data_IF_456652459913
#
_entry.id   IF_456652459913
#
_cell.length_a   1.000
_cell.length_b   1.000
_cell.length_c   1.000
_cell.angle_alpha   90.00
_cell.angle_beta   90.00
_cell.angle_gamma   90.00
#
_symmetry.space_group_name_H-M   'P 1'
#
loop_
_entity.id
_entity.type
_entity.pdbx_description
1 polymer ?
#
# COMPACT_ATOMS: atom_id res chain seq x y z
N UNK A 1 1.92 71.54 -13.38
CA UNK A 1 1.95 70.46 -12.72
C UNK A 1 2.96 69.72 -12.58
N UNK A 2 3.15 70.12 -11.26
CA UNK A 2 4.48 69.49 -10.06
C UNK A 2 4.59 68.32 -10.74
N UNK A 3 6.34 67.76 -11.07
CA UNK A 3 6.67 66.35 -11.39
C UNK A 3 6.98 65.54 -9.86
N UNK A 4 6.52 65.98 -8.99
CA UNK A 4 6.08 65.88 -7.86
C UNK A 4 5.20 64.94 -7.30
N UNK A 5 4.01 65.20 -7.64
CA UNK A 5 2.63 64.90 -7.74
C UNK A 5 2.74 63.97 -8.57
N UNK A 6 3.10 63.96 -9.91
CA UNK A 6 2.90 62.66 -10.81
C UNK A 6 3.54 60.98 -10.37
N UNK A 7 4.99 61.38 -9.84
CA UNK A 7 5.54 60.52 -9.08
C UNK A 7 4.73 59.93 -7.54
N UNK A 8 4.26 60.40 -6.55
CA UNK A 8 2.89 59.76 -5.60
C UNK A 8 2.24 59.35 -6.44
N UNK A 9 1.42 59.32 -7.48
CA UNK A 9 0.07 59.41 -8.51
C UNK A 9 0.77 57.92 -8.54
N UNK A 10 1.89 57.74 -9.38
CA UNK A 10 2.41 56.45 -10.05
C UNK A 10 2.56 55.31 -8.76
N UNK A 11 3.08 55.78 -7.89
CA UNK A 11 3.71 55.32 -6.68
C UNK A 11 2.57 54.51 -5.92
N UNK A 12 1.20 54.95 -5.93
CA UNK A 12 0.21 54.55 -5.45
C UNK A 12 -0.76 53.87 -6.04
N UNK A 13 -0.70 54.18 -7.31
CA UNK A 13 -0.75 52.86 -8.54
C UNK A 13 -0.15 51.65 -8.28
N UNK A 14 1.24 51.58 -7.97
CA UNK A 14 1.92 50.71 -8.08
C UNK A 14 1.55 49.86 -7.13
N UNK A 15 1.15 50.63 -5.74
CA UNK A 15 1.01 50.30 -4.46
C UNK A 15 -0.65 49.12 -4.41
N UNK A 16 -1.81 49.62 -4.93
CA UNK A 16 -2.41 49.46 -5.29
C UNK A 16 -2.59 47.85 -5.96
N UNK A 17 -1.59 47.53 -7.00
CA UNK A 17 -1.34 46.35 -7.96
C UNK A 17 -0.57 45.46 -6.86
N UNK A 18 -0.15 45.91 -6.25
CA UNK A 18 0.78 45.22 -4.80
C UNK A 18 -0.23 44.51 -3.74
N UNK A 19 -1.54 45.07 -3.33
CA UNK A 19 -2.01 44.95 -2.54
C UNK A 19 -3.33 43.83 -3.51
N UNK A 20 -3.65 44.13 -4.12
CA UNK A 20 -4.73 43.15 -5.07
C UNK A 20 -3.74 42.00 -5.26
N UNK A 21 -2.36 41.98 -5.78
CA UNK A 21 -1.63 40.97 -5.66
C UNK A 21 -1.73 40.14 -4.70
N UNK A 22 -1.22 40.76 -3.69
CA UNK A 22 -0.96 39.79 -2.37
C UNK A 22 -2.40 39.03 -1.98
N UNK A 23 -3.50 39.94 -2.07
CA UNK A 23 -5.22 39.37 -1.54
C UNK A 23 -5.25 38.25 -2.49
N UNK A 24 -4.93 38.13 -3.80
CA UNK A 24 -5.55 37.28 -4.80
C UNK A 24 -4.45 36.25 -4.06
N UNK A 25 -3.31 36.38 -3.88
CA UNK A 25 -2.18 35.19 -3.59
C UNK A 25 -3.11 34.37 -2.23
N UNK A 26 -2.96 35.25 -1.12
CA UNK A 26 -3.64 34.42 -0.06
C UNK A 26 -4.63 33.78 -0.15
N UNK A 27 -5.56 34.18 -0.71
CA UNK A 27 -7.53 33.74 -1.11
C UNK A 27 -6.93 32.39 -2.04
N UNK A 28 -6.03 32.00 -2.94
CA UNK A 28 -5.58 31.15 -3.73
C UNK A 28 -4.53 29.78 -2.87
N UNK A 29 -3.85 30.65 -1.86
CA UNK A 29 -3.17 29.50 -0.88
C UNK A 29 -4.26 29.05 -0.21
N UNK A 30 -5.57 29.80 0.47
CA UNK A 30 -6.40 29.35 1.59
C UNK A 30 -6.88 28.40 0.78
N UNK A 31 -7.57 28.63 -0.52
CA UNK A 31 -8.43 27.21 -1.45
C UNK A 31 -7.66 25.87 -1.58
N UNK A 32 -6.20 26.17 -1.93
CA UNK A 32 -5.33 25.06 -2.39
C UNK A 32 -4.87 24.40 -1.12
N UNK A 33 -4.60 24.71 -0.20
CA UNK A 33 -4.47 24.22 1.47
C UNK A 33 -5.58 23.28 1.47
N UNK A 34 -7.07 23.44 1.66
CA UNK A 34 -8.17 22.94 1.53
C UNK A 34 -8.40 21.70 0.84
N UNK A 35 -7.90 21.87 -0.74
CA UNK A 35 -8.21 20.90 -1.54
C UNK A 35 -7.01 19.75 -1.22
N UNK A 36 -6.03 20.18 -0.87
CA UNK A 36 -4.98 19.49 -0.70
C UNK A 36 -4.80 18.49 0.86
N UNK A 37 -5.65 19.19 2.15
CA UNK A 37 -6.22 18.24 2.95
C UNK A 37 -7.46 17.22 2.92
N UNK A 38 -8.36 17.98 1.54
CA UNK A 38 -9.22 17.00 1.19
C UNK A 38 -8.38 15.91 0.86
N UNK A 39 -7.63 16.29 -0.25
CA UNK A 39 -6.92 14.60 -1.25
C UNK A 39 -5.93 13.97 -0.46
N UNK A 40 -4.85 14.49 0.76
CA UNK A 40 -4.47 13.48 1.66
C UNK A 40 -5.66 12.83 2.77
N UNK A 41 -6.67 13.40 3.46
CA UNK A 41 -7.43 12.40 3.78
C UNK A 41 -7.94 11.04 2.96
N UNK A 42 -8.33 11.39 1.31
CA UNK A 42 -9.01 10.59 1.15
C UNK A 42 -7.94 9.60 0.79
N UNK A 43 -6.65 9.96 0.33
CA UNK A 43 -5.21 9.22 0.34
C UNK A 43 -5.35 8.23 1.30
N UNK A 44 -4.94 8.73 2.53
CA UNK A 44 -4.83 8.08 3.99
C UNK A 44 -6.14 6.84 4.14
N UNK A 45 -7.51 7.31 3.55
CA UNK A 45 -8.05 6.33 3.75
C UNK A 45 -7.79 5.08 2.72
N UNK A 46 -7.81 5.71 1.62
CA UNK A 46 -7.48 4.22 0.52
C UNK A 46 -6.14 3.57 1.24
N UNK A 47 -5.36 4.04 1.04
CA UNK A 47 -3.87 3.41 1.90
C UNK A 47 -4.51 2.78 3.25
N UNK A 48 -4.77 3.41 3.59
CA UNK A 48 -5.46 2.42 4.98
C UNK A 48 -5.95 1.64 4.85
N UNK A 49 -7.52 1.13 3.96
CA UNK A 49 -7.75 0.04 3.33
C UNK A 49 -6.95 -1.24 2.69
N UNK A 50 -6.05 -0.48 1.50
CA UNK A 50 -5.04 -1.19 1.39
C UNK A 50 -4.32 -2.05 1.73
N UNK A 51 -3.91 -1.01 3.30
CA UNK A 51 -2.60 -1.94 4.38
C UNK A 51 -3.40 -2.60 4.77
N UNK A 52 -4.52 -2.47 5.23
CA UNK A 52 -5.85 -3.37 5.49
C UNK A 52 -5.50 -4.88 4.43
N UNK A 53 -6.25 -4.69 3.43
CA UNK A 53 -5.92 -5.66 2.57
C UNK A 53 -4.82 -6.79 2.11
N UNK A 54 -3.64 -5.50 2.11
CA UNK A 54 -2.61 -6.31 2.26
C UNK A 54 -2.04 -7.18 3.35
N UNK A 55 -2.26 -6.73 4.35
CA UNK A 55 -2.50 -7.83 6.02
C UNK A 55 -2.91 -8.67 6.02
N UNK A 56 -4.11 -8.92 5.28
CA UNK A 56 -4.77 -9.94 5.35
C UNK A 56 -4.43 -11.06 3.98
N UNK A 57 -3.81 -10.47 2.81
CA UNK A 57 -3.06 -11.17 1.60
C UNK A 57 -2.08 -11.62 2.04
N UNK A 58 -0.91 -11.02 3.22
CA UNK A 58 -0.04 -11.65 3.56
C UNK A 58 -0.09 -12.32 4.73
N UNK A 59 -1.26 -12.77 5.30
CA UNK A 59 -1.87 -13.65 6.38
C UNK A 59 -1.91 -14.94 5.94
N UNK A 60 -2.96 -14.86 4.64
CA UNK A 60 -3.47 -16.17 3.87
C UNK A 60 -2.01 -16.76 2.93
N UNK A 61 -1.33 -15.85 2.56
CA UNK A 61 -0.22 -16.40 2.02
C UNK A 61 0.42 -17.15 2.88
N UNK A 62 0.64 -17.03 3.94
CA UNK A 62 1.45 -17.57 5.32
C UNK A 62 1.02 -19.28 5.57
N UNK A 63 -0.26 -18.75 5.81
CA UNK A 63 -1.24 -19.79 6.08
C UNK A 63 -1.25 -20.82 4.94
N UNK A 64 -1.74 -20.41 3.62
CA UNK A 64 -1.35 -21.52 2.57
C UNK A 64 0.30 -22.05 2.18
N UNK A 65 0.94 -21.29 2.46
CA UNK A 65 2.14 -22.02 2.59
C UNK A 65 2.74 -22.58 3.72
N UNK A 66 2.37 -22.11 4.69
CA UNK A 66 2.63 -23.40 5.31
C UNK A 66 1.82 -24.88 5.58
N UNK A 67 0.36 -24.94 5.25
CA UNK A 67 0.09 -25.97 4.58
C UNK A 67 0.57 -26.34 3.32
N UNK A 68 1.04 -25.93 2.35
CA UNK A 68 1.89 -26.78 1.22
C UNK A 68 2.68 -27.16 1.47
N UNK A 69 3.67 -26.60 3.21
CA UNK A 69 5.25 -27.05 3.12
C UNK A 69 4.66 -28.09 4.22
N UNK A 70 3.37 -28.33 4.56
CA UNK A 70 3.18 -29.47 5.46
C UNK A 70 3.07 -31.05 4.92
N UNK A 71 2.89 -30.53 3.59
CA UNK A 71 2.02 -31.49 2.73
C UNK A 71 3.33 -32.20 1.69
N UNK A 72 4.18 -31.46 2.17
CA UNK A 72 5.41 -31.83 1.08
C UNK A 72 6.11 -32.62 1.81
N UNK A 73 6.19 -33.47 0.27
CA UNK A 73 6.64 -35.34 0.30
C UNK A 73 8.30 -35.03 -0.56
N UNK A 74 9.25 -35.28 -0.15
CA UNK A 74 10.88 -35.20 -0.94
C UNK A 74 10.25 -36.67 -2.13
N UNK A 75 10.54 -35.96 -3.24
CA UNK A 75 10.59 -36.83 -4.37
C UNK A 75 9.29 -37.61 -4.91
N UNK A 76 8.48 -36.97 -4.30
CA UNK A 76 6.82 -37.74 -4.89
C UNK A 76 6.00 -36.72 -4.19
N UNK A 77 6.23 -35.75 -3.62
CA UNK A 77 5.41 -34.37 -3.71
C UNK A 77 4.66 -33.77 -4.58
N UNK A 78 3.42 -33.40 -4.64
CA UNK A 78 2.95 -32.62 -6.10
C UNK A 78 4.09 -31.40 -7.08
N UNK A 79 4.55 -31.08 -5.57
CA UNK A 79 5.83 -29.36 -6.12
C UNK A 79 6.71 -29.85 -5.07
N UNK A 80 7.92 -29.58 -6.02
CA UNK A 80 9.05 -29.49 -5.25
C UNK A 80 9.33 -28.48 -4.32
N UNK A 81 10.26 -28.34 -3.40
CA UNK A 81 10.39 -27.00 -2.40
C UNK A 81 10.98 -25.91 -3.12
N UNK A 82 11.73 -25.90 -4.51
CA UNK A 82 11.84 -24.69 -5.07
C UNK A 82 11.09 -24.29 -5.91
N UNK A 83 10.32 -24.89 -6.29
CA UNK A 83 9.18 -24.76 -6.62
C UNK A 83 8.09 -23.66 -5.94
N UNK A 84 7.75 -24.36 -4.60
CA UNK A 84 7.13 -23.53 -3.51
C UNK A 84 7.64 -22.32 -3.20
N UNK A 85 8.92 -22.21 -3.38
CA UNK A 85 9.54 -20.68 -2.78
C UNK A 85 9.68 -19.99 -4.19
N UNK A 86 9.81 -20.41 -5.05
CA UNK A 86 9.64 -19.83 -6.40
C UNK A 86 8.20 -19.01 -6.97
N UNK A 87 7.03 -19.81 -6.61
CA UNK A 87 5.71 -19.41 -6.68
C UNK A 87 5.21 -18.12 -5.69
N UNK A 88 5.73 -18.70 -4.32
CA UNK A 88 5.52 -17.75 -3.15
C UNK A 88 6.23 -16.10 -3.48
N UNK A 89 7.62 -16.09 -4.13
CA UNK A 89 8.10 -15.15 -4.05
C UNK A 89 7.32 -14.44 -5.67
N UNK A 90 6.73 -14.88 -6.26
CA UNK A 90 6.29 -14.56 -7.75
C UNK A 90 4.99 -13.95 -7.16
N UNK A 91 4.00 -14.14 -6.37
CA UNK A 91 3.11 -13.64 -6.31
C UNK A 91 3.65 -12.58 -5.14
N UNK A 92 4.92 -12.37 -4.20
CA UNK A 92 5.21 -11.44 -3.43
C UNK A 92 5.60 -10.29 -4.38
N UNK A 93 6.47 -11.05 -5.76
CA UNK A 93 7.24 -9.66 -6.86
C UNK A 93 5.81 -8.99 -7.65
N UNK A 94 4.55 -9.76 -8.17
CA UNK A 94 3.27 -9.72 -8.37
C UNK A 94 3.15 -8.16 -7.06
N UNK A 95 2.63 -8.20 -6.15
CA UNK A 95 2.14 -7.34 -4.97
C UNK A 95 3.10 -6.26 -4.99
N UNK A 96 4.02 -6.53 -4.72
CA UNK A 96 5.35 -4.97 -4.58
C UNK A 96 5.50 -4.65 -6.16
N UNK A 97 5.00 -5.05 -7.51
CA UNK A 97 4.72 -4.30 -8.52
C UNK A 97 4.18 -3.75 -8.55
N UNK A 98 2.54 -4.06 -7.83
CA UNK A 98 0.99 -3.24 -8.06
C UNK A 98 1.11 -2.01 -8.13
N UNK A 99 0.95 -1.27 -8.56
CA UNK A 99 0.73 0.37 -8.52
C UNK A 99 0.00 0.79 -7.22
N UNK A 100 -0.99 0.05 -6.82
CA UNK A 100 -1.22 0.50 -5.27
C UNK A 100 -0.50 0.15 -4.14
N UNK A 101 0.65 -0.96 -4.46
CA UNK A 101 1.52 -1.07 -3.68
C UNK A 101 2.77 0.28 -3.26
N UNK A 102 2.94 0.59 -4.61
CA UNK A 102 4.10 1.50 -4.91
C UNK A 102 3.31 3.14 -4.54
N UNK A 103 2.19 3.07 -4.76
CA UNK A 103 0.97 4.59 -4.35
C UNK A 103 1.09 4.50 -2.81
N UNK A 104 0.88 3.85 -2.05
CA UNK A 104 0.15 3.83 -0.96
C UNK A 104 1.21 3.36 -0.13
N UNK A 105 2.42 2.43 0.04
CA UNK A 105 3.02 1.45 0.75
C UNK A 105 4.57 1.88 0.33
N UNK A 106 4.71 2.09 -0.76
CA UNK A 106 6.41 2.29 -1.37
C UNK A 106 6.48 3.79 -1.16
N UNK A 107 5.95 4.78 -1.90
CA UNK A 107 6.00 5.91 -1.63
C UNK A 107 5.66 6.74 -0.17
N UNK A 108 5.12 6.05 0.50
CA UNK A 108 4.90 7.07 2.21
C UNK A 108 6.27 6.96 2.47
N UNK A 109 6.56 8.46 3.21
CA UNK A 109 7.61 8.55 3.78
C UNK A 109 7.43 9.08 5.40
N UNK A 110 7.80 8.47 5.95
CA UNK A 110 7.87 8.64 7.29
C UNK A 110 8.07 10.29 7.87
N UNK A 111 7.26 10.64 8.14
CA UNK A 111 7.10 12.02 8.78
C UNK A 111 6.44 11.48 10.40
N UNK A 112 6.12 12.59 10.87
CA UNK A 112 5.67 12.55 12.29
C UNK A 112 3.99 12.30 12.43
N UNK A 113 3.95 11.17 11.37
CA UNK A 113 2.53 10.95 11.29
C UNK A 113 2.30 9.02 11.54
N UNK A 114 1.87 8.79 12.81
CA UNK A 114 1.95 7.31 13.32
C UNK A 114 1.25 6.23 11.96
N UNK A 115 0.87 7.02 11.10
CA UNK A 115 -0.22 6.28 10.13
C UNK A 115 0.73 5.89 9.02
N UNK A 116 1.96 6.87 8.71
CA UNK A 116 2.64 7.10 7.75
C UNK A 116 4.06 5.88 8.22
N UNK A 117 4.34 5.76 9.47
CA UNK A 117 5.09 4.91 9.98
C UNK A 117 4.53 3.65 9.74
N UNK A 118 3.42 3.19 10.19
CA UNK A 118 3.20 2.09 10.21
C UNK A 118 3.26 1.61 8.81
N UNK A 119 2.91 2.51 7.37
CA UNK A 119 3.08 1.90 6.00
C UNK A 119 4.33 1.68 5.88
N UNK A 120 5.62 2.48 6.19
CA UNK A 120 7.15 1.87 5.92
C UNK A 120 7.41 1.30 6.68
N UNK A 121 6.65 0.33 8.10
CA UNK A 121 7.01 -0.72 8.67
C UNK A 121 6.04 -1.80 8.28
N UNK A 122 5.05 -1.50 7.56
CA UNK A 122 4.62 -2.37 6.46
C UNK A 122 5.38 -2.83 5.16
N UNK A 123 6.37 -2.11 4.51
CA UNK A 123 6.96 -2.11 3.41
C UNK A 123 8.33 -2.67 3.91
N UNK A 124 8.86 -2.52 4.88
CA UNK A 124 10.41 -3.12 5.83
C UNK A 124 9.76 -4.61 5.96
N UNK A 125 9.04 -4.76 6.38
CA UNK A 125 8.12 -6.29 7.24
C UNK A 125 8.12 -7.09 5.44
N UNK A 126 7.50 -6.71 4.82
CA UNK A 126 7.38 -7.16 3.14
C UNK A 126 8.43 -7.54 2.34
N UNK A 127 9.91 -6.42 2.43
CA UNK A 127 10.51 -6.48 1.81
C UNK A 127 11.53 -8.00 2.75
N UNK A 128 11.76 -7.80 3.83
CA UNK A 128 12.21 -8.86 4.72
C UNK A 128 11.74 -10.14 4.33
N UNK A 129 10.75 -10.24 4.20
CA UNK A 129 9.90 -11.66 3.91
C UNK A 129 10.12 -12.27 2.46
N UNK A 130 9.64 -11.18 1.47
CA UNK A 130 10.58 -11.53 0.08
C UNK A 130 11.83 -12.14 -0.32
N UNK A 131 12.60 -11.09 0.13
CA UNK A 131 13.94 -11.34 0.43
C UNK A 131 14.27 -13.21 0.94
N UNK A 132 13.47 -13.60 1.67
CA UNK A 132 13.65 -14.86 2.61
C UNK A 132 12.72 -15.82 1.71
N UNK A 133 13.67 -16.93 1.95
CA UNK A 133 12.82 -18.07 1.19
C UNK A 133 11.69 -18.39 2.48
N UNK A 134 10.42 -18.35 1.26
CA UNK A 134 9.27 -18.92 1.74
C UNK A 134 9.13 -20.41 3.11
N UNK A 135 9.98 -21.25 2.81
CA UNK A 135 10.12 -22.86 3.53
C UNK A 135 10.89 -22.06 5.14
N UNK A 136 11.56 -20.93 4.90
CA UNK A 136 12.33 -20.19 6.38
C UNK A 136 11.59 -19.51 7.32
N UNK A 137 9.99 -19.15 6.43
CA UNK A 137 9.46 -18.19 6.98
C UNK A 137 9.25 -18.06 8.65
N UNK A 138 8.73 -19.52 9.09
CA UNK A 138 8.29 -20.20 10.26
C UNK A 138 9.13 -19.98 11.24
N UNK A 139 11.06 -19.93 10.84
CA UNK A 139 11.80 -20.02 11.64
C UNK A 139 12.47 -19.17 11.47
N UNK A 140 12.76 -18.67 10.76
CA UNK A 140 13.39 -16.75 10.55
C UNK A 140 12.82 -15.44 10.63
N UNK A 141 11.39 -15.51 10.54
CA UNK A 141 10.39 -14.39 9.87
C UNK A 141 9.40 -14.48 10.86
N UNK A 142 9.34 -15.13 12.25
CA UNK A 142 8.31 -15.22 12.90
C UNK A 142 7.91 -13.90 13.69
N UNK A 143 8.58 -12.71 13.81
CA UNK A 143 8.35 -11.62 13.99
C UNK A 143 7.53 -10.74 12.81
N UNK A 144 8.03 -10.88 11.66
CA UNK A 144 7.69 -10.49 10.42
C UNK A 144 5.73 -11.10 10.05
N UNK A 145 6.27 -12.55 10.37
CA UNK A 145 4.30 -12.96 9.95
C UNK A 145 3.87 -12.39 11.48
N UNK A 146 4.08 -12.17 12.44
CA UNK A 146 3.40 -11.87 13.49
C UNK A 146 2.84 -10.47 13.44
N UNK A 147 3.87 -9.52 13.16
CA UNK A 147 3.63 -8.09 12.58
C UNK A 147 2.43 -7.94 11.63
N UNK A 148 2.06 -8.80 10.81
CA UNK A 148 1.17 -8.59 9.48
C UNK A 148 -0.48 -8.91 10.36
N UNK A 149 -0.32 -9.90 11.19
CA UNK A 149 -1.51 -10.70 12.12
C UNK A 149 -2.02 -9.31 13.43
N UNK A 150 -1.57 -9.05 13.92
CA UNK A 150 -1.26 -8.07 14.90
C UNK A 150 -1.76 -6.48 14.15
N UNK A 151 -1.49 -6.45 13.25
CA UNK A 151 -1.89 -5.07 12.49
C UNK A 151 -3.34 -5.08 11.99
N UNK A 152 -3.80 -6.62 11.52
CA UNK A 152 -5.36 -6.46 11.00
C UNK A 152 -6.13 -6.06 11.49
N UNK A 153 -6.54 -5.90 13.33
CA UNK A 153 -7.62 -5.34 14.08
C UNK A 153 -7.26 -4.00 14.29
N UNK A 154 -6.23 -3.45 14.17
CA UNK A 154 -5.82 -2.08 14.27
C UNK A 154 -6.25 -1.32 12.86
N UNK A 155 -5.76 -1.95 11.53
CA UNK A 155 -6.30 -0.86 10.31
C UNK A 155 -7.37 -1.24 10.27
N UNK A 156 -8.21 -2.58 10.90
CA UNK A 156 -9.49 -2.31 10.36
C UNK A 156 -10.30 -1.12 11.24
N UNK A 157 -9.85 -1.44 12.34
CA UNK A 157 -10.57 -0.15 13.45
C UNK A 157 -10.23 1.23 13.00
N UNK A 158 -9.28 1.47 12.28
CA UNK A 158 -8.80 2.43 11.71
C UNK A 158 -10.02 2.97 10.41
N UNK A 159 -9.85 1.81 8.95
CA UNK A 159 -10.93 1.87 8.42
C UNK A 159 -12.32 2.16 8.57
N UNK A 160 -13.17 1.70 9.64
CA UNK A 160 -13.96 1.31 10.21
C UNK A 160 -14.55 3.13 10.73
N UNK A 161 -13.16 3.81 11.36
CA UNK A 161 -13.63 5.27 11.82
C UNK A 161 -13.74 6.05 10.12
N UNK A 162 -12.78 5.65 9.24
CA UNK A 162 -13.59 6.55 8.12
C UNK A 162 -14.92 6.23 7.31
N UNK A 163 -15.15 5.05 7.54
CA UNK A 163 -16.71 4.39 7.18
C UNK A 163 -17.75 5.25 7.88
N UNK A 164 -17.78 5.46 9.04
CA UNK A 164 -18.69 6.36 10.37
C UNK A 164 -18.77 7.98 9.01
N UNK A 165 -17.96 7.87 8.71
CA UNK A 165 -17.90 9.52 8.56
C UNK A 165 -18.20 9.49 6.93
N UNK A 166 -18.72 8.15 6.41
CA UNK A 166 -19.17 8.48 4.68
C UNK A 166 -19.96 7.15 4.55
N UNK A 167 -21.36 7.27 3.80
CA UNK A 167 -21.81 5.69 3.47
C UNK A 167 -20.88 5.67 1.45
N UNK A 168 -20.31 4.44 2.28
CA UNK A 168 -19.77 3.33 1.50
C UNK A 168 -18.68 2.45 1.87
N UNK A 169 -18.67 0.87 1.88
CA UNK A 169 -18.13 0.32 2.68
C UNK A 169 -17.46 -0.38 2.21
N UNK A 170 -16.37 0.39 1.66
CA UNK A 170 -14.78 0.44 1.12
C UNK A 170 -13.86 -1.09 1.86
N UNK A 171 -14.45 -1.48 2.85
CA UNK A 171 -13.74 -2.50 3.06
C UNK A 171 -14.60 -3.48 2.69
N UNK A 172 -13.74 -4.40 1.83
CA UNK A 172 -14.29 -5.81 1.29
C UNK A 172 -13.87 -6.90 2.22
N UNK A 173 -15.00 -7.49 2.32
CA UNK A 173 -15.51 -8.99 3.49
C UNK A 173 -13.79 -10.06 3.56
N UNK A 174 -13.31 -9.71 4.44
CA UNK A 174 -12.48 -10.37 4.90
C UNK A 174 -12.23 -11.82 3.99
N UNK A 175 -13.15 -12.63 4.12
CA UNK A 175 -13.14 -14.26 3.18
C UNK A 175 -13.02 -13.76 1.95
N UNK A 176 -13.82 -12.58 1.66
CA UNK A 176 -13.36 -12.55 -0.41
C UNK A 176 -11.64 -12.42 -0.50
N UNK A 177 -11.36 -11.64 0.33
CA UNK A 177 -9.92 -11.17 0.31
C UNK A 177 -9.09 -12.41 -0.09
N UNK A 178 -9.56 -13.44 1.30
CA UNK A 178 -8.46 -14.45 1.39
C UNK A 178 -8.80 -15.83 0.14
N UNK A 179 -10.04 -15.78 -0.13
CA UNK A 179 -10.49 -16.28 -1.16
C UNK A 179 -9.86 -16.08 -2.74
N UNK A 180 -9.79 -15.02 -2.68
CA UNK A 180 -8.75 -14.19 -3.75
C UNK A 180 -7.64 -14.55 -3.89
N UNK A 181 -6.80 -14.81 -2.58
CA UNK A 181 -5.55 -14.71 -2.56
C UNK A 181 -5.46 -16.06 -2.74
N UNK A 182 -6.35 -17.02 -2.34
CA UNK A 182 -6.25 -18.64 -2.68
C UNK A 182 -5.79 -18.79 -3.80
N UNK A 183 -7.33 -18.17 -4.33
CA UNK A 183 -6.99 -18.52 -5.83
C UNK A 183 -5.69 -18.08 -6.29
N UNK A 184 -5.26 -16.91 -6.13
CA UNK A 184 -4.13 -16.22 -6.92
C UNK A 184 -2.48 -17.14 -6.33
N UNK A 185 -2.87 -17.89 -5.39
CA UNK A 185 -1.89 -18.89 -4.98
C UNK A 185 -1.59 -20.36 -5.95
N UNK A 186 -3.07 -20.84 -5.98
CA UNK A 186 -2.78 -22.09 -6.92
C UNK A 186 -2.96 -21.75 -8.10
N UNK A 187 -3.65 -20.72 -8.64
CA UNK A 187 -3.08 -20.70 -10.23
C UNK A 187 -1.80 -20.35 -10.44
N UNK A 188 -1.08 -20.17 -9.82
CA UNK A 188 0.63 -19.47 -10.24
C UNK A 188 0.94 -20.88 -10.26
N UNK A 189 0.58 -22.09 -9.07
CA UNK A 189 1.06 -23.39 -9.22
C UNK A 189 0.74 -24.18 -11.20
N UNK A 190 -0.65 -23.93 -11.56
CA UNK A 190 -0.67 -24.36 -12.45
C UNK A 190 -0.61 -23.77 -13.78
N UNK A 191 0.07 -22.30 -13.59
CA UNK A 191 1.03 -21.49 -15.10
C UNK A 191 2.16 -22.30 -15.17
N UNK A 192 2.89 -22.92 -14.13
CA UNK A 192 3.98 -23.54 -14.01
C UNK A 192 3.84 -25.14 -14.80
N UNK A 193 3.28 -25.86 -14.38
CA UNK A 193 2.36 -27.50 -15.07
C UNK A 193 2.54 -27.41 -17.24
N UNK A 194 1.60 -26.21 -16.78
CA UNK A 194 1.56 -25.72 -18.25
C UNK A 194 2.75 -25.22 -19.03
N UNK A 195 3.53 -24.38 -18.40
CA UNK A 195 5.14 -24.31 -19.06
C UNK A 195 6.06 -25.76 -18.96
N UNK A 196 5.90 -26.33 -18.49
CA UNK A 196 6.62 -27.99 -18.23
C UNK A 196 6.18 -28.13 -19.66
N UNK A 197 5.22 -28.77 -20.06
CA UNK A 197 4.23 -29.30 -20.69
C UNK A 197 4.84 -28.66 -22.09
N UNK A 198 4.82 -27.61 -22.27
CA UNK A 198 5.42 -27.03 -23.72
C UNK A 198 6.89 -27.09 -23.40
N UNK A 199 7.60 -27.32 -23.06
CA UNK A 199 9.02 -27.06 -23.23
C UNK A 199 9.31 -28.54 -23.86
N UNK A 200 8.70 -29.70 -22.92
CA UNK A 200 8.59 -31.36 -23.55
C UNK A 200 7.96 -31.87 -24.26
N UNK A 201 7.33 -31.09 -25.25
CA UNK A 201 7.10 -31.60 -26.93
C UNK A 201 7.94 -30.96 -27.61
#
# INVERSE_FOLDING_TARGET
>A
MDLTLGIWILFAVILFFFIVWISYQYIKDKRNKRKLRVQMVEFNKNATVYAYELCVKMNELFALNNKTLSEFVPSIGKYSMGEINKHTRNIMLAIYKSPEYVEFIRNSAAEDNETLRLFVAIDENFKALRDLNANLWDKKASIFTGFFNKNIDNLRNRVEKYNQTEIDSLLRDENIIREQMQEVYYNEFEKHEQTQQIDSN
#
